data_IF_235862591388
#
_entry.id   IF_235862591388
#
_cell.length_a   1.000
_cell.length_b   1.000
_cell.length_c   1.000
_cell.angle_alpha   90.00
_cell.angle_beta   90.00
_cell.angle_gamma   90.00
#
_symmetry.space_group_name_H-M   'P 1'
#
loop_
_entity.id
_entity.type
_entity.pdbx_description
1 polymer ?
#
# COMPACT_ATOMS: atom_id res chain seq x y z
N UNK A 1 7.87 -19.51 -4.10
CA UNK A 1 7.89 -18.04 -4.35
C UNK A 1 7.23 -17.54 -5.80
N UNK A 2 8.09 -17.65 -6.63
CA UNK A 2 8.10 -17.73 -7.86
C UNK A 2 6.85 -17.99 -8.79
N UNK A 3 6.27 -19.45 -8.17
CA UNK A 3 4.66 -19.77 -9.23
C UNK A 3 4.03 -18.78 -9.33
N UNK A 4 3.67 -17.95 -8.11
CA UNK A 4 2.66 -17.12 -7.28
C UNK A 4 2.84 -15.47 -8.36
N UNK A 5 3.79 -15.42 -9.44
CA UNK A 5 4.09 -14.32 -9.83
C UNK A 5 4.29 -14.37 -11.03
N UNK A 6 4.58 -15.55 -11.91
CA UNK A 6 4.48 -16.28 -13.12
C UNK A 6 3.62 -16.11 -13.83
N UNK A 7 1.75 -15.80 -13.12
CA UNK A 7 0.69 -15.44 -13.55
C UNK A 7 0.33 -13.84 -13.60
N UNK A 8 1.83 -13.40 -12.89
CA UNK A 8 1.48 -11.57 -12.29
C UNK A 8 0.13 -11.62 -12.20
N UNK A 9 -0.59 -11.67 -11.14
CA UNK A 9 -1.58 -11.27 -10.57
C UNK A 9 -1.66 -11.35 -9.53
N UNK A 10 -1.89 -10.07 -9.22
CA UNK A 10 -1.56 -9.65 -7.50
C UNK A 10 -2.51 -8.20 -7.32
N UNK A 11 -2.17 -7.57 -5.91
CA UNK A 11 -2.82 -6.57 -5.70
C UNK A 11 -1.73 -5.31 -5.03
N UNK A 12 -0.94 -4.29 -5.40
CA UNK A 12 -0.45 -3.29 -4.89
C UNK A 12 -1.09 -2.62 -4.21
N UNK A 13 -1.09 -2.39 -2.70
CA UNK A 13 -1.23 -1.75 -1.33
C UNK A 13 -0.70 -1.09 -0.89
N UNK A 14 -0.84 0.30 -0.59
CA UNK A 14 -0.27 1.30 0.37
C UNK A 14 -1.39 2.08 1.19
N UNK A 15 -0.80 2.23 2.42
CA UNK A 15 -1.44 3.00 3.21
C UNK A 15 -0.93 4.44 3.52
N UNK A 16 -1.62 5.00 4.24
CA UNK A 16 -1.05 6.26 4.84
C UNK A 16 -1.80 6.53 6.79
N UNK A 17 -1.09 7.03 7.25
CA UNK A 17 -1.08 7.10 8.75
C UNK A 17 -1.84 8.67 9.02
N UNK A 18 -2.26 8.85 9.61
CA UNK A 18 -2.50 9.97 10.54
C UNK A 18 -1.17 10.34 11.49
N UNK A 19 -1.23 9.29 12.64
CA UNK A 19 -0.21 9.63 13.70
C UNK A 19 0.98 8.03 13.50
N UNK A 20 1.11 8.05 15.01
CA UNK A 20 2.44 6.85 14.94
C UNK A 20 0.96 5.87 15.41
N UNK A 21 0.27 5.41 15.24
CA UNK A 21 -0.74 4.95 15.70
C UNK A 21 -0.84 3.52 14.40
N UNK A 22 -0.79 2.25 14.29
CA UNK A 22 -0.69 1.45 12.71
C UNK A 22 -2.27 1.55 12.70
N UNK A 23 -3.31 1.47 13.89
CA UNK A 23 -4.94 1.88 13.49
C UNK A 23 -4.38 3.09 12.80
N UNK A 24 -4.35 3.76 12.79
CA UNK A 24 -4.49 5.12 12.16
C UNK A 24 -4.62 5.76 11.02
N UNK A 25 -4.79 4.46 10.17
CA UNK A 25 -5.09 4.36 8.71
C UNK A 25 -6.02 5.76 8.13
N UNK A 26 -5.14 6.85 7.45
CA UNK A 26 -6.16 8.02 6.77
C UNK A 26 -6.57 7.97 5.44
N UNK A 27 -5.69 6.86 4.73
CA UNK A 27 -6.21 6.98 3.28
C UNK A 27 -5.31 5.38 2.75
N UNK A 28 -6.12 4.76 1.57
CA UNK A 28 -5.39 3.46 1.35
C UNK A 28 -5.19 3.85 -0.55
N UNK A 29 -4.45 3.29 -1.21
CA UNK A 29 -4.63 3.29 -2.55
C UNK A 29 -4.59 1.30 -2.93
N UNK A 30 -5.09 1.15 -3.98
CA UNK A 30 -5.11 -0.36 -4.38
C UNK A 30 -5.02 -0.36 -5.45
N UNK A 31 -3.49 -0.79 -6.38
CA UNK A 31 -3.99 -1.28 -7.89
C UNK A 31 -3.79 -2.94 -8.46
N UNK A 32 -5.08 -3.29 -8.68
CA UNK A 32 -4.58 -4.61 -9.20
C UNK A 32 -4.30 -4.94 -10.66
N UNK A 33 -3.50 -6.07 -10.35
CA UNK A 33 -2.74 -6.62 -11.32
C UNK A 33 -3.16 -7.69 -11.98
N UNK A 34 -3.99 -8.33 -13.40
CA UNK A 34 -3.68 -9.44 -13.23
C UNK A 34 -3.28 -9.73 -15.00
N UNK A 35 -2.67 -10.65 -15.29
CA UNK A 35 -2.03 -11.27 -16.67
C UNK A 35 -0.93 -10.16 -16.55
N UNK A 36 -0.46 -9.30 -15.71
CA UNK A 36 0.80 -8.38 -15.88
C UNK A 36 0.24 -6.98 -16.62
N UNK A 37 -1.33 -6.97 -16.36
CA UNK A 37 -2.32 -5.64 -16.56
C UNK A 37 -2.47 -5.08 -15.59
N UNK A 38 -2.85 -3.74 -15.46
CA UNK A 38 -3.55 -2.97 -14.20
C UNK A 38 -5.12 -2.85 -14.48
N UNK A 39 -5.67 -3.85 -14.03
CA UNK A 39 -7.54 -4.06 -14.61
C UNK A 39 -8.03 -2.89 -13.69
N UNK A 40 -7.52 -2.61 -12.36
CA UNK A 40 -8.67 -1.82 -11.71
C UNK A 40 -7.38 -0.77 -10.76
N UNK A 41 -7.76 0.46 -10.44
CA UNK A 41 -7.58 1.28 -8.92
C UNK A 41 -8.33 1.64 -8.17
N UNK A 42 -8.26 1.86 -6.90
CA UNK A 42 -9.34 2.25 -5.93
C UNK A 42 -8.46 3.14 -5.25
N UNK A 43 -8.60 4.19 -4.70
CA UNK A 43 -8.02 5.00 -3.78
C UNK A 43 -9.61 5.65 -3.07
N UNK A 44 -9.36 5.70 -1.46
CA UNK A 44 -10.25 6.49 -0.50
C UNK A 44 -9.35 7.10 0.61
N UNK A 45 -10.00 7.52 1.23
CA UNK A 45 -9.74 8.70 2.47
C UNK A 45 -10.47 7.49 3.46
N UNK A 46 -9.98 7.38 4.47
CA UNK A 46 -10.41 6.99 5.54
C UNK A 46 -10.16 7.88 6.97
N UNK A 47 -11.35 7.96 7.66
CA UNK A 47 -11.39 8.54 9.28
C UNK A 47 -10.94 7.50 10.05
N UNK A 48 -9.67 8.17 10.49
CA UNK A 48 -8.48 7.64 11.41
C UNK A 48 -9.18 7.30 12.41
N UNK A 49 -8.49 6.13 13.03
CA UNK A 49 -8.90 5.85 14.32
C UNK A 49 -7.36 5.39 14.89
N UNK A 50 -6.51 5.97 16.70
CA UNK A 50 -7.56 7.32 17.22
C UNK A 50 -7.12 8.38 15.76
N UNK A 51 -8.33 9.73 16.12
CA UNK A 51 -8.82 10.45 14.79
C UNK A 51 -7.59 11.93 15.25
N UNK A 52 -6.38 11.78 15.67
CA UNK A 52 -5.90 13.06 15.42
C UNK A 52 -4.27 12.73 14.55
N UNK A 53 -4.01 13.83 14.19
CA UNK A 53 -2.85 13.96 13.40
C UNK A 53 -1.46 14.75 13.41
N UNK A 54 -0.57 13.65 13.59
CA UNK A 54 1.38 14.34 14.23
C UNK A 54 1.93 15.34 12.89
N UNK A 55 2.52 16.46 13.39
CA UNK A 55 2.67 17.11 12.12
C UNK A 55 4.15 16.71 11.29
N UNK A 56 4.57 15.06 11.86
CA UNK A 56 5.61 14.47 11.15
C UNK A 56 4.86 13.87 10.44
N UNK A 57 3.16 13.38 10.54
CA UNK A 57 2.88 12.17 9.13
C UNK A 57 2.46 13.13 8.38
N UNK A 58 1.33 14.61 9.37
CA UNK A 58 0.85 15.47 7.90
C UNK A 58 2.30 16.20 6.88
N UNK A 59 3.62 16.37 7.27
CA UNK A 59 4.45 16.60 6.69
C UNK A 59 5.06 16.10 5.33
N UNK A 60 4.48 14.64 5.56
CA UNK A 60 5.07 13.62 4.80
C UNK A 60 3.93 13.27 3.92
N UNK A 61 2.35 12.69 4.08
CA UNK A 61 1.47 12.85 2.72
C UNK A 61 0.11 14.21 2.69
N UNK A 62 0.88 15.55 3.58
CA UNK A 62 -0.05 16.58 3.75
C UNK A 62 -1.67 16.54 3.91
N UNK A 63 -2.13 15.05 4.19
CA UNK A 63 -3.52 15.40 4.99
C UNK A 63 -3.25 15.65 6.26
N UNK A 64 -4.46 16.23 6.85
CA UNK A 64 -4.97 16.73 7.81
C UNK A 64 -6.54 16.12 8.70
N UNK A 65 -6.71 16.88 9.46
CA UNK A 65 -8.38 16.29 10.71
C UNK A 65 -8.80 16.71 9.70
N UNK A 66 -9.29 17.46 8.60
CA UNK A 66 -10.28 18.34 8.57
C UNK A 66 -10.48 17.53 6.77
N UNK A 67 -9.41 17.05 6.30
CA UNK A 67 -9.31 16.11 5.39
C UNK A 67 -10.52 14.82 5.06
N UNK A 68 -10.48 14.45 6.65
CA UNK A 68 -11.11 12.82 6.70
C UNK A 68 -11.85 12.47 8.08
N UNK A 69 -12.27 13.92 8.92
CA UNK A 69 -13.25 14.08 9.93
C UNK A 69 -14.86 12.98 9.20
N UNK A 70 -14.84 13.34 8.18
CA UNK A 70 -16.36 13.42 7.70
C UNK A 70 -16.10 11.74 6.84
N UNK A 71 -14.76 11.36 6.67
CA UNK A 71 -14.23 10.17 5.52
C UNK A 71 -15.23 8.90 6.35
N UNK A 72 -15.85 8.07 5.35
CA UNK A 72 -15.75 6.64 6.07
C UNK A 72 -14.70 5.97 6.81
N UNK A 73 -14.87 4.85 7.63
CA UNK A 73 -14.28 4.65 8.53
C UNK A 73 -13.56 3.10 7.82
N UNK A 74 -12.81 2.94 8.28
CA UNK A 74 -12.08 1.36 7.69
C UNK A 74 -12.62 0.28 7.18
N UNK A 75 -13.81 0.15 8.12
CA UNK A 75 -14.35 -1.62 7.76
C UNK A 75 -15.54 -0.97 6.73
N UNK A 76 -15.59 0.34 6.44
CA UNK A 76 -16.76 0.49 5.14
C UNK A 76 -15.94 0.63 3.88
N UNK A 77 -14.99 1.39 4.25
CA UNK A 77 -13.88 1.12 2.90
C UNK A 77 -13.18 -0.66 2.53
N UNK A 78 -12.75 -1.31 3.34
CA UNK A 78 -12.47 -2.28 3.18
C UNK A 78 -13.78 -2.97 2.36
N UNK A 79 -14.98 -2.88 2.67
CA UNK A 79 -16.07 -3.91 1.84
C UNK A 79 -15.77 -3.55 0.88
N UNK A 80 -15.25 -2.27 0.02
CA UNK A 80 -15.19 -1.96 -1.19
C UNK A 80 -13.86 -2.71 -1.56
N UNK A 81 -12.87 -2.49 -1.02
CA UNK A 81 -11.98 -3.32 -1.41
C UNK A 81 -11.88 -4.69 -1.36
N UNK A 82 -12.23 -5.93 -0.75
CA UNK A 82 -12.29 -6.78 -0.73
C UNK A 82 -12.67 -7.71 -1.92
N UNK A 83 -14.00 -7.50 -2.57
CA UNK A 83 -13.98 -8.32 -3.52
C UNK A 83 -13.16 -7.86 -5.08
N UNK A 84 -12.51 -6.69 -5.01
CA UNK A 84 -11.58 -6.20 -6.02
C UNK A 84 -10.43 -7.17 -5.65
N UNK A 85 -9.75 -7.74 -4.49
CA UNK A 85 -8.66 -8.26 -4.07
C UNK A 85 -8.37 -9.44 -3.89
N UNK A 86 -9.79 -10.21 -4.27
CA UNK A 86 -10.14 -11.83 -3.58
C UNK A 86 -9.10 -12.66 -4.42
N UNK A 87 -8.59 -13.96 -3.60
CA UNK A 87 -7.83 -14.74 -3.92
C UNK A 87 -6.59 -14.22 -4.65
N UNK A 88 -5.95 -12.65 -4.37
CA UNK A 88 -4.71 -12.07 -5.12
C UNK A 88 -3.53 -11.97 -3.40
N UNK A 89 -2.59 -12.95 -4.03
CA UNK A 89 -1.69 -11.61 -2.83
C UNK A 89 -1.13 -10.08 -2.80
N UNK A 90 -1.30 -10.16 -2.30
CA UNK A 90 -1.01 -8.14 -1.92
C UNK A 90 0.40 -8.36 -2.14
N UNK A 91 0.91 -6.78 -2.37
CA UNK A 91 2.45 -6.34 -2.53
C UNK A 91 2.40 -4.89 -2.11
N UNK A 92 3.71 -5.06 -1.29
CA UNK A 92 3.61 -3.41 -0.75
C UNK A 92 5.29 -3.10 -0.76
N UNK A 93 5.80 -1.61 -1.05
CA UNK A 93 6.83 -1.61 -0.62
C UNK A 93 7.35 -1.16 0.83
N UNK A 94 7.98 -1.72 1.13
CA UNK A 94 7.90 -2.10 2.88
C UNK A 94 6.82 -2.90 3.50
N UNK A 95 6.39 -4.23 2.76
CA UNK A 95 5.40 -4.54 3.29
C UNK A 95 4.80 -4.83 4.91
N UNK A 96 6.06 -4.82 5.56
CA UNK A 96 5.50 -4.85 7.16
C UNK A 96 4.96 -3.63 7.60
N UNK A 97 5.58 -2.31 7.31
CA UNK A 97 4.61 -0.99 7.39
C UNK A 97 3.11 -1.72 6.86
N UNK A 98 2.22 -1.40 5.69
CA UNK A 98 1.66 -1.67 5.38
C UNK A 98 0.62 -3.26 5.73
N UNK A 99 1.08 -4.56 5.75
CA UNK A 99 0.77 -5.79 6.75
C UNK A 99 0.45 -5.15 8.26
N UNK A 100 1.38 -4.67 8.96
CA UNK A 100 1.05 -4.25 9.99
C UNK A 100 -0.09 -3.15 10.22
N UNK A 101 0.20 -2.61 9.73
CA UNK A 101 -1.41 -1.44 9.83
C UNK A 101 -2.75 -2.27 9.22
N UNK A 102 -2.72 -3.04 8.42
CA UNK A 102 -4.10 -3.75 8.02
C UNK A 102 -4.48 -4.88 9.06
N UNK A 103 -3.58 -5.68 9.58
CA UNK A 103 -3.46 -6.82 10.89
C UNK A 103 -4.18 -5.76 12.36
N UNK A 104 -3.24 -4.81 12.46
CA UNK A 104 -4.18 -3.61 13.71
C UNK A 104 -5.39 -3.25 13.54
N UNK A 105 -5.88 -2.77 12.50
CA UNK A 105 -7.04 -1.90 12.23
C UNK A 105 -8.18 -3.11 11.97
N UNK A 106 -8.09 -5.03 11.47
CA UNK A 106 -9.10 -5.90 11.74
C UNK A 106 -9.18 -6.20 12.84
N UNK A 107 -7.90 -5.90 13.63
CA UNK A 107 -8.22 -6.62 15.39
C UNK A 107 -8.82 -4.79 16.26
N UNK A 108 -8.77 -3.85 15.47
CA UNK A 108 -9.32 -2.93 15.92
C UNK A 108 -10.91 -3.17 15.59
N UNK A 109 -11.39 -3.54 14.86
CA UNK A 109 -12.87 -3.56 14.04
C UNK A 109 -13.40 -4.85 14.17
N UNK A 110 -12.48 -5.68 15.45
CA UNK A 110 -13.17 -7.45 15.84
C UNK A 110 -13.12 -7.95 13.78
N UNK A 111 -12.40 -7.54 13.01
CA UNK A 111 -12.66 -8.78 11.71
C UNK A 111 -11.56 -9.86 11.46
N UNK A 112 -12.15 -10.78 11.20
CA UNK A 112 -11.62 -12.03 11.24
C UNK A 112 -10.55 -11.88 9.89
N UNK A 113 -9.15 -12.28 10.40
CA UNK A 113 -8.27 -11.89 9.27
C UNK A 113 -8.04 -13.31 8.20
N UNK A 114 -7.87 -12.50 6.80
CA UNK A 114 -8.30 -13.54 6.13
C UNK A 114 -6.55 -14.56 5.43
N UNK A 115 -6.02 -14.46 6.34
CA UNK A 115 -4.45 -14.72 5.85
C UNK A 115 -4.08 -14.28 5.06
N UNK A 116 -4.25 -13.19 4.29
CA UNK A 116 -3.19 -12.35 3.38
C UNK A 116 -1.79 -12.70 3.00
N UNK A 117 -1.55 -13.19 1.78
CA UNK A 117 -0.08 -12.86 1.81
C UNK A 117 0.27 -12.27 1.44
N UNK A 118 1.43 -11.48 2.10
CA UNK A 118 2.51 -10.17 1.41
C UNK A 118 3.63 -10.45 0.92
N UNK A 119 4.06 -9.69 -0.42
CA UNK A 119 5.13 -9.67 -0.78
C UNK A 119 5.62 -8.06 -1.10
N UNK A 120 7.21 -8.48 -0.92
CA UNK A 120 7.85 -6.64 -0.48
C UNK A 120 8.59 -6.61 -1.55
N UNK A 121 8.27 -5.68 -2.55
CA UNK A 121 9.10 -5.21 -3.70
C UNK A 121 10.68 -4.27 -2.99
N UNK A 122 10.44 -3.62 -1.79
CA UNK A 122 11.66 -3.07 -0.80
C UNK A 122 13.09 -4.16 -0.74
N UNK A 123 12.52 -5.46 -0.13
CA UNK A 123 13.33 -6.74 -0.22
C UNK A 123 13.62 -7.23 -1.48
N UNK A 124 12.70 -7.30 -2.45
CA UNK A 124 13.09 -7.47 -4.11
C UNK A 124 13.53 -6.52 -4.35
N UNK A 125 14.30 -5.30 -4.38
CA UNK A 125 14.70 -4.29 -5.14
C UNK A 125 16.51 -4.84 -4.08
N UNK A 126 16.50 -4.75 -2.93
CA UNK A 126 17.43 -4.89 -2.54
C UNK A 126 18.10 -6.43 -2.78
N UNK A 127 17.51 -7.33 -3.18
CA UNK A 127 18.06 -8.65 -3.65
C UNK A 127 18.52 -8.63 -5.39
N UNK A 128 17.61 -7.86 -5.82
CA UNK A 128 17.86 -7.06 -7.48
C UNK A 128 18.56 -6.33 -7.83
N UNK A 129 19.11 -5.14 -6.71
CA UNK A 129 19.97 -3.95 -7.43
C UNK A 129 21.26 -4.02 -6.19
N UNK A 130 20.71 -4.42 -5.16
CA UNK A 130 21.96 -4.49 -4.48
C UNK A 130 22.52 -2.74 -3.83
N UNK A 131 23.68 -2.81 -3.57
CA UNK A 131 24.41 -1.39 -3.63
C UNK A 131 24.07 -0.74 -5.09
N UNK A 132 24.25 -0.89 -6.25
CA UNK A 132 23.86 -0.42 -7.39
C UNK A 132 22.69 0.77 -7.09
N UNK A 133 22.17 0.88 -5.87
CA UNK A 133 20.99 2.05 -5.83
C UNK A 133 21.81 2.67 -4.68
N UNK A 134 21.75 4.05 -4.24
CA UNK A 134 21.75 4.66 -2.95
C UNK A 134 20.96 4.68 -1.78
N UNK A 135 19.73 3.90 -2.25
CA UNK A 135 18.63 3.72 -1.48
C UNK A 135 17.86 2.65 -2.28
N UNK A 136 16.51 1.94 -1.41
CA UNK A 136 15.85 1.50 -1.72
C UNK A 136 14.35 1.89 -1.68
N UNK A 137 14.65 3.50 -1.41
CA UNK A 137 12.89 3.94 -1.37
C UNK A 137 12.05 3.75 -2.11
N UNK A 138 11.33 3.83 -2.44
CA UNK A 138 10.17 3.71 -3.22
C UNK A 138 10.19 4.56 -4.48
N UNK A 139 10.57 5.89 -4.63
CA UNK A 139 10.63 6.96 -5.47
C UNK A 139 12.04 6.10 -5.99
N UNK A 140 13.19 5.77 -5.92
CA UNK A 140 14.33 5.34 -6.24
C UNK A 140 14.83 3.98 -7.10
N UNK A 141 13.85 3.31 -6.47
CA UNK A 141 13.32 2.09 -6.82
C UNK A 141 12.62 2.07 -8.10
N UNK A 142 11.34 2.99 -8.22
CA UNK A 142 10.70 2.67 -9.11
C UNK A 142 11.43 3.56 -10.56
N UNK A 143 12.05 4.53 -10.19
CA UNK A 143 13.11 5.16 -11.01
C UNK A 143 13.77 4.00 -12.08
N UNK A 144 14.32 3.54 -11.10
CA UNK A 144 15.35 2.20 -11.54
C UNK A 144 14.91 1.42 -12.13
N UNK A 145 13.20 1.11 -12.51
CA UNK A 145 12.44 0.20 -12.76
C UNK A 145 11.56 0.90 -13.95
N UNK A 146 12.09 2.30 -14.79
CA UNK A 146 11.55 3.02 -15.69
C UNK A 146 10.61 3.42 -15.34
N UNK A 147 9.93 4.06 -14.20
CA UNK A 147 8.80 4.54 -13.74
C UNK A 147 8.92 5.48 -12.86
N UNK A 148 8.51 6.91 -13.58
CA UNK A 148 8.42 8.02 -12.67
C UNK A 148 7.43 8.05 -11.84
N UNK A 149 7.62 8.43 -10.55
CA UNK A 149 6.95 8.37 -9.56
C UNK A 149 6.20 9.99 -9.04
N UNK A 150 5.40 10.59 -10.00
CA UNK A 150 4.58 11.55 -9.43
C UNK A 150 3.88 11.71 -8.17
N UNK A 151 3.93 12.87 -7.38
CA UNK A 151 2.80 12.67 -6.19
C UNK A 151 3.18 11.72 -4.79
N UNK A 152 4.66 11.66 -4.59
CA UNK A 152 5.23 10.59 -3.74
C UNK A 152 3.92 11.06 -2.58
N UNK A 153 3.70 9.82 -1.55
CA UNK A 153 3.38 10.05 -0.31
C UNK A 153 2.08 9.81 -0.48
N UNK A 154 1.07 10.38 -1.72
CA UNK A 154 -0.12 9.82 -2.33
C UNK A 154 -0.54 8.29 -2.33
N UNK A 155 -1.05 7.68 -1.37
CA UNK A 155 -1.43 6.03 -1.58
C UNK A 155 -1.95 5.60 -2.85
N UNK A 156 -2.27 5.78 -3.62
CA UNK A 156 -2.88 5.48 -5.15
C UNK A 156 -1.49 5.68 -5.58
N UNK A 157 -0.77 6.99 -5.85
CA UNK A 157 0.49 6.87 -6.48
C UNK A 157 1.68 5.91 -6.28
N UNK A 158 1.79 5.62 -5.09
CA UNK A 158 2.71 5.14 -4.55
C UNK A 158 2.26 3.42 -4.52
N UNK A 159 1.34 3.21 -4.03
CA UNK A 159 0.69 1.46 -5.01
C UNK A 159 0.51 1.52 -6.41
N UNK A 160 1.00 2.34 -7.12
CA UNK A 160 1.05 2.48 -8.91
C UNK A 160 2.18 2.18 -9.02
N UNK A 161 3.41 2.98 -8.24
CA UNK A 161 4.93 2.97 -8.63
C UNK A 161 5.14 1.23 -7.66
N UNK A 162 4.49 0.73 -6.66
CA UNK A 162 4.59 -0.64 -6.32
C UNK A 162 4.34 -1.36 -7.28
N UNK A 163 3.34 -1.43 -7.92
CA UNK A 163 2.57 -2.63 -9.14
C UNK A 163 3.96 -2.39 -10.00
N UNK A 164 4.16 -1.09 -10.57
CA UNK A 164 5.12 -1.20 -11.48
C UNK A 164 6.89 -1.93 -11.37
N UNK A 165 6.76 -1.17 -9.97
CA UNK A 165 8.19 -2.32 -9.53
C UNK A 165 7.96 -3.69 -9.29
N UNK A 166 6.95 -4.18 -8.72
CA UNK A 166 6.51 -5.57 -9.04
C UNK A 166 6.34 -6.22 -9.98
N UNK A 167 5.99 -5.98 -11.13
CA UNK A 167 6.08 -5.95 -12.50
C UNK A 167 7.27 -6.23 -13.02
N UNK A 168 8.22 -5.83 -12.74
CA UNK A 168 9.92 -5.99 -13.34
C UNK A 168 10.39 -7.02 -12.28
N UNK A 169 10.26 -6.82 -10.96
CA UNK A 169 11.52 -7.55 -10.12
C UNK A 169 10.91 -8.70 -8.90
N UNK A 170 9.36 -8.75 -9.07
CA UNK A 170 8.97 -10.01 -8.66
C UNK A 170 8.59 -11.11 -9.48
#
# INVERSE_FOLDING_TARGET
RRVLFRSKDFAAIDFETANGKRTSVCSVGVVVVRGGEVVDTFYRLIRPRPNFYSHFTTAIHGLRYEDTADAPDFASVWREIEPRIEGLPLVAHNSPFDEGCLRAVFELYGMPWPGYTFYCTCRASRRTFGSRLPNHQLHTVSAACGFELENHHHALADAEACAQIALKIL
#
